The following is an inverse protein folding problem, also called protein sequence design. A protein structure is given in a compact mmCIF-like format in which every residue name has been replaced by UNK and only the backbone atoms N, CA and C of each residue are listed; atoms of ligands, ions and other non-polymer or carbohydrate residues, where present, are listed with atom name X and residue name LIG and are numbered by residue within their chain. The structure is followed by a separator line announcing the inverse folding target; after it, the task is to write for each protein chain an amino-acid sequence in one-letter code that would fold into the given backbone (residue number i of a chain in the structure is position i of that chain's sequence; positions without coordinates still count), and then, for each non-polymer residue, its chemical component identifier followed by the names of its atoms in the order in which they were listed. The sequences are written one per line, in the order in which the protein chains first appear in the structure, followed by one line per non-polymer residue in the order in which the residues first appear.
data_IF_586037069416
#
_entry.id   IF_586037069416
#
_cell.length_a   1.000
_cell.length_b   1.000
_cell.length_c   1.000
_cell.angle_alpha   90.00
_cell.angle_beta   90.00
_cell.angle_gamma   90.00
#
_symmetry.space_group_name_H-M   'P 1'
#
loop_
_entity.id
_entity.type
_entity.pdbx_description
1 polymer ?
#
# COMPACT_ATOMS: atom_id res chain seq x y z
N UNK A 1 51.48 -45.69 -21.28
CA UNK A 1 50.29 -44.83 -21.16
C UNK A 1 50.50 -44.55 -19.69
N UNK A 2 50.90 -42.70 -19.90
CA UNK A 2 50.94 -42.21 -18.46
C UNK A 2 51.36 -40.76 -18.97
N UNK A 3 52.55 -40.78 -19.42
CA UNK A 3 53.33 -39.29 -19.85
C UNK A 3 52.97 -37.92 -20.56
N UNK A 4 51.95 -38.63 -21.46
CA UNK A 4 51.88 -37.38 -22.44
C UNK A 4 50.24 -36.93 -22.16
N UNK A 5 49.22 -37.87 -21.41
CA UNK A 5 47.95 -37.33 -20.78
C UNK A 5 48.71 -36.61 -19.50
N UNK A 6 49.72 -36.53 -18.74
CA UNK A 6 49.90 -35.62 -17.86
C UNK A 6 50.73 -34.42 -17.94
N UNK A 7 51.62 -34.60 -19.04
CA UNK A 7 51.97 -33.23 -19.80
C UNK A 7 50.91 -32.15 -20.36
N UNK A 8 50.27 -33.02 -21.04
CA UNK A 8 48.68 -32.12 -21.04
C UNK A 8 48.10 -31.31 -20.17
N UNK A 9 47.36 -31.99 -18.73
CA UNK A 9 46.91 -31.67 -18.08
C UNK A 9 47.84 -30.49 -17.19
N UNK A 10 49.14 -30.91 -17.33
CA UNK A 10 49.85 -29.30 -16.64
C UNK A 10 49.85 -28.04 -17.55
N UNK A 11 50.02 -28.06 -18.94
CA UNK A 11 50.10 -27.45 -20.24
C UNK A 11 48.30 -26.49 -20.12
N UNK A 12 47.12 -27.56 -19.98
CA UNK A 12 46.00 -26.72 -20.58
C UNK A 12 44.91 -27.17 -19.22
N UNK A 13 44.95 -27.90 -18.00
CA UNK A 13 44.19 -28.44 -17.19
C UNK A 13 44.17 -27.34 -15.83
N UNK A 14 45.07 -25.97 -16.00
CA UNK A 14 44.56 -24.62 -15.10
C UNK A 14 44.14 -23.12 -15.59
N UNK A 15 44.01 -23.48 -16.74
CA UNK A 15 43.65 -21.76 -17.34
C UNK A 15 42.15 -21.68 -17.36
N UNK A 16 41.26 -22.28 -16.80
CA UNK A 16 39.73 -21.84 -17.51
C UNK A 16 39.34 -20.85 -16.16
N UNK A 17 39.89 -20.84 -15.21
CA UNK A 17 39.56 -19.97 -14.18
C UNK A 17 40.48 -18.41 -14.61
N UNK A 18 42.15 -18.94 -14.47
CA UNK A 18 42.86 -17.57 -14.40
C UNK A 18 42.46 -16.80 -15.93
N UNK A 19 41.97 -17.15 -16.77
CA UNK A 19 42.00 -16.47 -18.21
C UNK A 19 40.75 -15.44 -17.99
N UNK A 20 39.78 -16.07 -17.19
CA UNK A 20 38.40 -15.46 -16.89
C UNK A 20 38.58 -14.50 -16.04
N UNK A 21 39.37 -14.70 -15.22
CA UNK A 21 39.61 -13.79 -13.94
C UNK A 21 40.49 -12.80 -14.44
N UNK A 22 41.49 -12.85 -15.57
CA UNK A 22 42.12 -12.02 -16.47
C UNK A 22 41.20 -10.91 -17.18
N UNK A 23 40.55 -11.84 -17.78
CA UNK A 23 39.86 -11.17 -18.69
C UNK A 23 38.39 -10.12 -17.91
N UNK A 24 37.69 -10.62 -16.72
CA UNK A 24 36.76 -9.20 -15.82
C UNK A 24 37.70 -8.55 -15.22
N UNK A 25 39.12 -8.01 -15.26
CA UNK A 25 40.21 -7.08 -15.40
C UNK A 25 40.31 -6.33 -16.56
N UNK A 26 39.97 -6.56 -17.59
CA UNK A 26 39.82 -5.87 -18.90
C UNK A 26 38.27 -5.11 -19.41
N UNK A 27 37.46 -5.97 -18.72
CA UNK A 27 35.85 -6.11 -19.23
C UNK A 27 35.16 -6.34 -18.46
N UNK A 28 34.18 -5.27 -17.41
CA UNK A 28 33.39 -5.58 -16.95
C UNK A 28 32.70 -6.43 -17.12
N UNK A 29 32.42 -7.84 -16.13
CA UNK A 29 31.11 -8.25 -16.60
C UNK A 29 29.56 -8.20 -16.00
N UNK A 30 29.00 -7.82 -17.63
CA UNK A 30 27.73 -7.35 -18.23
C UNK A 30 27.17 -7.86 -16.90
N UNK A 31 26.93 -8.93 -16.77
CA UNK A 31 25.73 -8.99 -15.12
C UNK A 31 25.90 -8.88 -13.95
N UNK A 32 27.27 -8.79 -13.56
CA UNK A 32 27.93 -8.16 -12.28
C UNK A 32 27.19 -6.57 -12.63
N UNK A 33 27.92 -6.06 -13.51
CA UNK A 33 27.25 -4.63 -14.06
C UNK A 33 25.45 -4.54 -13.92
N UNK A 34 24.73 -5.43 -14.83
CA UNK A 34 23.12 -5.08 -14.38
C UNK A 34 22.74 -5.75 -13.20
N UNK A 35 23.61 -7.02 -12.02
CA UNK A 35 22.98 -6.34 -10.82
C UNK A 35 23.22 -4.83 -9.94
N UNK A 36 24.74 -4.61 -10.48
CA UNK A 36 24.85 -3.31 -9.48
C UNK A 36 23.93 -2.17 -9.97
N UNK A 37 23.61 -2.08 -11.32
CA UNK A 37 22.88 -0.91 -11.91
C UNK A 37 21.61 -1.18 -11.49
N UNK A 38 20.76 -2.91 -11.41
CA UNK A 38 19.47 -2.65 -10.85
C UNK A 38 19.46 -2.17 -8.93
N UNK A 39 20.31 -3.17 -8.07
CA UNK A 39 20.79 -2.27 -7.02
C UNK A 39 20.52 -0.59 -6.86
N UNK A 40 21.37 -0.23 -7.79
CA UNK A 40 21.61 1.45 -7.35
C UNK A 40 20.14 2.20 -7.95
N UNK A 41 19.63 1.45 -9.58
CA UNK A 41 18.03 2.29 -9.17
C UNK A 41 16.75 1.52 -8.73
N UNK A 42 16.43 0.42 -8.06
CA UNK A 42 16.23 0.23 -6.75
C UNK A 42 16.12 1.88 -5.74
N UNK A 43 17.60 1.40 -5.15
CA UNK A 43 17.61 2.48 -3.96
C UNK A 43 17.08 3.66 -4.33
N UNK A 44 17.56 3.71 -5.50
CA UNK A 44 17.48 5.33 -6.09
C UNK A 44 15.42 5.42 -5.93
N UNK A 45 15.20 4.65 -6.22
CA UNK A 45 13.55 4.55 -6.29
C UNK A 45 12.82 4.25 -4.83
N UNK A 46 13.58 3.85 -4.13
CA UNK A 46 13.49 3.65 -2.73
C UNK A 46 13.15 5.23 -2.10
N UNK A 47 14.44 5.98 -2.62
CA UNK A 47 14.80 6.83 -1.76
C UNK A 47 13.86 8.18 -2.37
N UNK A 48 13.46 8.38 -3.92
CA UNK A 48 12.83 9.01 -4.46
C UNK A 48 11.21 9.02 -3.88
N UNK A 49 10.97 7.55 -3.88
CA UNK A 49 9.80 7.38 -3.01
C UNK A 49 9.48 7.63 -1.71
N UNK A 50 10.75 7.67 -0.84
CA UNK A 50 10.43 7.94 0.56
C UNK A 50 10.44 9.89 0.82
N UNK A 51 11.12 10.31 0.09
CA UNK A 51 10.85 12.11 -0.46
C UNK A 51 9.73 12.31 -0.65
N UNK A 52 9.02 11.61 -1.84
CA UNK A 52 7.74 12.29 -2.39
C UNK A 52 6.72 11.37 -1.60
N UNK A 53 6.79 10.68 -0.67
CA UNK A 53 6.18 9.98 0.40
C UNK A 53 5.42 11.33 1.47
N UNK A 54 6.03 12.38 1.91
CA UNK A 54 5.81 12.82 2.98
C UNK A 54 5.30 14.66 2.22
N UNK A 55 4.05 14.60 2.17
CA UNK A 55 3.75 15.77 1.60
C UNK A 55 3.94 16.90 2.85
N UNK A 56 4.94 17.23 2.74
CA UNK A 56 5.01 18.58 3.85
C UNK A 56 4.13 20.24 3.39
N UNK A 57 2.87 20.08 3.64
CA UNK A 57 2.35 20.91 3.58
C UNK A 57 2.67 22.27 4.56
N UNK A 58 2.75 23.00 3.96
CA UNK A 58 3.11 24.28 4.84
C UNK A 58 2.16 24.71 5.64
N UNK A 59 2.12 25.68 6.88
CA UNK A 59 1.20 26.68 7.58
C UNK A 59 0.51 27.17 6.87
N UNK A 60 0.64 27.95 5.57
CA UNK A 60 0.30 28.75 4.41
C UNK A 60 -0.47 27.66 3.56
N UNK A 61 -0.50 26.77 3.31
CA UNK A 61 -1.18 25.46 2.32
C UNK A 61 -2.22 25.26 3.22
N UNK A 62 -1.91 24.82 4.94
CA UNK A 62 -3.17 24.58 5.80
C UNK A 62 -4.11 25.57 5.57
N UNK A 63 -3.75 26.86 6.07
CA UNK A 63 -4.50 28.02 5.73
C UNK A 63 -5.44 28.29 4.67
N UNK A 64 -4.70 28.01 3.69
CA UNK A 64 -5.78 28.04 1.85
C UNK A 64 -6.50 27.04 1.78
N UNK A 65 -6.09 26.00 2.59
CA UNK A 65 -7.38 24.80 2.46
C UNK A 65 -8.04 25.03 3.39
N UNK A 66 -7.96 25.57 4.72
CA UNK A 66 -9.11 26.10 5.37
C UNK A 66 -9.97 26.89 4.77
N UNK A 67 -9.51 28.41 4.61
CA UNK A 67 -10.03 29.34 3.60
C UNK A 67 -11.44 28.63 2.45
N UNK A 68 -10.64 27.32 1.84
CA UNK A 68 -11.28 27.19 0.72
C UNK A 68 -12.21 25.69 1.48
N UNK A 69 -12.27 25.48 2.39
CA UNK A 69 -13.07 24.86 2.95
C UNK A 69 -14.57 25.64 3.64
N UNK A 70 -14.42 26.79 4.24
CA UNK A 70 -15.66 27.65 4.67
C UNK A 70 -16.65 27.62 3.70
N UNK A 71 -16.58 27.56 2.06
CA UNK A 71 -17.44 27.82 1.49
C UNK A 71 -18.70 26.84 2.28
N UNK A 72 -18.22 25.66 1.80
CA UNK A 72 -19.93 25.00 1.96
C UNK A 72 -20.19 24.84 3.41
N UNK A 73 -20.16 25.05 4.91
CA UNK A 73 -20.62 25.36 5.97
C UNK A 73 -20.66 27.28 6.04
N UNK A 74 -20.05 27.94 5.57
CA UNK A 74 -20.70 29.22 5.18
C UNK A 74 -21.97 29.35 4.26
N UNK A 75 -22.41 28.22 3.33
CA UNK A 75 -23.55 28.16 2.89
C UNK A 75 -24.69 27.56 3.68
N UNK A 76 -24.79 26.43 4.52
CA UNK A 76 -25.35 26.10 5.23
C UNK A 76 -25.81 26.74 6.43
N UNK A 77 -24.89 27.27 7.30
CA UNK A 77 -25.18 28.24 8.36
C UNK A 77 -25.46 29.52 7.75
N UNK A 78 -25.80 29.98 6.41
CA UNK A 78 -26.09 31.33 5.94
C UNK A 78 -27.39 30.80 5.47
N UNK A 79 -27.97 29.70 4.73
CA UNK A 79 -29.27 29.54 5.16
C UNK A 79 -30.02 28.89 6.22
N UNK A 80 -29.68 28.32 6.76
CA UNK A 80 -29.79 28.51 8.71
C UNK A 80 -30.64 30.22 9.18
N UNK A 81 -29.09 30.98 9.07
CA UNK A 81 -29.16 32.17 9.15
C UNK A 81 -30.46 33.26 8.62
N UNK A 82 -30.88 32.66 7.47
CA UNK A 82 -32.20 33.41 6.27
C UNK A 82 -33.16 33.05 7.31
N UNK A 83 -33.32 32.31 7.77
CA UNK A 83 -34.51 31.37 8.06
C UNK A 83 -34.73 31.58 9.48
N UNK A 84 -33.84 31.87 10.57
CA UNK A 84 -33.39 32.48 11.59
C UNK A 84 -34.24 34.30 11.93
N UNK A 85 -33.41 34.69 10.66
CA UNK A 85 -33.58 36.08 10.43
C UNK A 85 -34.88 36.69 9.88
N UNK A 86 -35.96 35.70 9.46
CA UNK A 86 -36.89 35.80 8.32
C UNK A 86 -38.46 35.25 10.14
N UNK A 87 -37.96 34.86 10.65
CA UNK A 87 -38.44 34.70 12.37
C UNK A 87 -38.23 36.04 13.05
N UNK A 88 -37.46 36.72 13.53
CA UNK A 88 -36.75 37.43 14.21
C UNK A 88 -37.07 39.38 13.48
N UNK A 89 -37.23 39.41 12.21
CA UNK A 89 -37.69 40.67 11.73
C UNK A 89 -37.82 40.29 10.35
N UNK A 90 -39.52 39.56 10.22
CA UNK A 90 -39.77 39.46 8.64
C UNK A 90 -39.93 40.72 7.84
N UNK A 91 -40.24 41.89 8.07
CA UNK A 91 -40.44 43.13 7.55
C UNK A 91 -38.53 43.51 6.81
N UNK A 92 -37.62 43.21 7.66
CA UNK A 92 -36.63 43.74 6.99
C UNK A 92 -36.25 42.43 5.78
N UNK A 93 -36.51 41.07 6.84
CA UNK A 93 -36.75 40.25 5.09
C UNK A 93 -37.42 40.43 3.90
N UNK A 94 -38.34 40.42 3.78
CA UNK A 94 -39.19 41.17 3.09
C UNK A 94 -38.88 42.18 2.27
N UNK A 95 -38.27 43.28 2.50
CA UNK A 95 -37.97 44.00 1.95
C UNK A 95 -36.71 43.78 1.45
N UNK A 96 -35.46 42.79 1.60
CA UNK A 96 -34.67 42.71 1.16
C UNK A 96 -34.46 41.41 -0.26
N UNK A 97 -35.68 40.66 0.19
CA UNK A 97 -36.02 39.63 -0.81
C UNK A 97 -36.49 40.40 -2.27
N UNK A 98 -37.17 41.82 -1.79
CA UNK A 98 -37.33 42.52 -3.76
C UNK A 98 -36.69 42.80 -4.02
N UNK A 99 -35.21 43.77 -3.81
CA UNK A 99 -34.13 43.26 -4.24
C UNK A 99 -33.66 41.80 -5.01
N UNK A 100 -33.14 40.99 -4.16
CA UNK A 100 -33.41 39.80 -5.12
C UNK A 100 -34.61 39.62 -6.31
N UNK A 101 -35.60 39.55 -6.17
CA UNK A 101 -36.56 39.47 -7.10
C UNK A 101 -36.57 40.55 -8.44
N UNK A 102 -35.42 41.24 -8.43
CA UNK A 102 -35.34 42.29 -9.41
C UNK A 102 -33.87 41.41 -10.24
N UNK A 103 -33.00 40.72 -9.25
CA UNK A 103 -32.04 40.09 -10.04
C UNK A 103 -32.31 39.46 -11.48
N UNK A 104 -32.10 40.13 -12.50
CA UNK A 104 -32.41 39.19 -13.91
C UNK A 104 -31.96 37.38 -13.60
N UNK A 105 -33.03 37.00 -14.51
CA UNK A 105 -32.40 35.45 -14.48
C UNK A 105 -30.83 35.31 -14.99
N UNK A 106 -30.43 35.54 -15.95
CA UNK A 106 -29.20 35.56 -16.48
C UNK A 106 -27.95 35.75 -15.27
N UNK A 107 -27.98 36.39 -14.06
CA UNK A 107 -27.30 36.72 -13.53
C UNK A 107 -27.45 35.59 -12.39
N UNK A 108 -28.56 34.38 -12.32
CA UNK A 108 -28.51 33.49 -11.71
C UNK A 108 -27.35 32.62 -12.61
N UNK A 109 -27.81 32.05 -13.85
CA UNK A 109 -27.31 30.95 -14.29
C UNK A 109 -25.69 31.47 -14.35
N UNK A 110 -24.79 32.65 -14.58
CA UNK A 110 -23.66 32.89 -14.40
C UNK A 110 -23.54 32.42 -13.06
N UNK A 111 -23.50 33.05 -11.87
CA UNK A 111 -23.39 32.32 -10.30
C UNK A 111 -23.27 30.59 -10.56
N UNK A 112 -24.39 30.24 -10.90
CA UNK A 112 -24.27 28.96 -11.04
C UNK A 112 -22.75 28.26 -11.64
N UNK A 113 -22.71 29.03 -12.59
CA UNK A 113 -22.02 28.82 -13.86
C UNK A 113 -20.18 28.74 -12.74
N UNK A 114 -19.96 29.88 -11.99
CA UNK A 114 -18.66 30.55 -11.66
C UNK A 114 -18.92 29.19 -10.18
N UNK A 115 -19.60 28.92 -9.70
CA UNK A 115 -19.45 28.39 -8.48
C UNK A 115 -19.28 27.07 -8.93
N UNK A 116 -20.01 26.42 -10.15
CA UNK A 116 -19.87 24.92 -10.60
C UNK A 116 -18.23 24.80 -10.75
N UNK A 117 -17.97 25.79 -11.82
CA UNK A 117 -16.20 25.64 -12.26
C UNK A 117 -15.82 25.84 -11.43
N UNK A 118 -15.38 26.90 -10.24
CA UNK A 118 -14.99 26.45 -8.86
C UNK A 118 -14.94 25.68 -8.04
N UNK A 119 -15.92 24.95 -7.54
CA UNK A 119 -16.04 23.67 -6.76
C UNK A 119 -15.77 22.15 -7.58
N UNK A 120 -16.15 22.55 -8.76
CA UNK A 120 -16.25 21.45 -10.07
C UNK A 120 -15.07 20.58 -10.72
N UNK A 121 -13.75 21.35 -10.34
CA UNK A 121 -12.63 21.11 -11.07
C UNK A 121 -11.81 20.72 -9.48
N UNK A 122 -12.24 20.92 -8.18
CA UNK A 122 -11.88 20.56 -7.20
C UNK A 122 -12.01 18.95 -6.60
N UNK A 123 -13.35 18.75 -6.75
CA UNK A 123 -13.67 17.72 -6.62
C UNK A 123 -13.03 16.76 -7.76
N UNK A 124 -12.54 16.14 -8.31
CA UNK A 124 -12.20 15.76 -9.56
C UNK A 124 -10.87 15.27 -9.20
N UNK A 125 -9.86 15.91 -8.51
CA UNK A 125 -9.04 15.77 -7.80
C UNK A 125 -8.71 14.31 -6.58
N UNK A 126 -9.67 14.53 -5.85
CA UNK A 126 -10.10 13.66 -4.74
C UNK A 126 -10.64 12.31 -5.48
N UNK A 127 -11.32 12.52 -6.75
CA UNK A 127 -11.26 11.05 -7.12
C UNK A 127 -10.36 10.63 -7.57
N UNK A 128 -9.31 11.65 -8.03
CA UNK A 128 -7.52 10.88 -8.53
C UNK A 128 -6.37 10.39 -7.54
N UNK A 129 -7.34 11.10 -6.41
CA UNK A 129 -6.29 10.78 -5.15
C UNK A 129 -6.92 8.91 -4.23
N UNK A 130 -7.76 8.98 -4.66
CA UNK A 130 -8.83 7.49 -3.69
C UNK A 130 -8.30 6.72 -5.31
N UNK A 131 -8.48 7.06 -6.79
CA UNK A 131 -7.97 6.06 -7.40
C UNK A 131 -6.62 5.70 -6.96
N UNK A 132 -5.46 6.66 -7.01
CA UNK A 132 -4.29 6.65 -6.77
C UNK A 132 -4.08 6.07 -5.08
N UNK A 133 -4.89 5.82 -4.42
CA UNK A 133 -4.60 4.70 -2.94
C UNK A 133 -5.49 3.00 -3.68
N UNK A 134 -6.11 3.32 -4.46
CA UNK A 134 -6.60 1.61 -4.52
C UNK A 134 -5.61 1.18 -5.55
N UNK A 135 -4.80 1.61 -6.56
CA UNK A 135 -3.41 1.08 -6.92
C UNK A 135 -2.94 0.92 -5.95
N UNK A 136 -2.48 1.77 -4.90
CA UNK A 136 -1.42 1.39 -4.31
C UNK A 136 -1.46 0.16 -3.39
N UNK A 137 -2.87 0.25 -2.75
CA UNK A 137 -3.91 -0.44 -1.78
C UNK A 137 -3.50 -2.02 -2.38
N UNK A 138 -4.18 -2.22 -4.27
CA UNK A 138 -4.05 -3.08 -4.92
C UNK A 138 -2.67 -3.68 -4.93
N UNK A 139 -1.87 -3.25 -5.38
CA UNK A 139 -0.15 -3.37 -5.37
C UNK A 139 0.15 -4.25 -4.09
N UNK A 140 0.03 -3.69 -2.96
CA UNK A 140 0.24 -4.44 -1.79
C UNK A 140 -0.52 -5.75 -1.67
N UNK A 141 -1.84 -5.85 -2.16
CA UNK A 141 -2.14 -7.23 -1.63
C UNK A 141 -1.45 -8.70 -2.27
N UNK A 142 -0.99 -8.97 -2.86
CA UNK A 142 0.11 -9.98 -3.08
C UNK A 142 0.78 -10.01 -1.98
N UNK A 143 1.56 -9.33 -1.40
CA UNK A 143 2.55 -9.49 0.06
C UNK A 143 1.59 -9.30 1.17
N UNK A 144 0.50 -8.99 1.24
CA UNK A 144 -0.34 -9.95 2.52
C UNK A 144 -0.62 -11.15 2.46
N UNK A 145 -1.17 -11.02 1.41
CA UNK A 145 -1.39 -12.83 0.92
C UNK A 145 -0.59 -13.90 1.29
N UNK A 146 0.91 -13.31 0.92
CA UNK A 146 2.27 -13.95 1.32
C UNK A 146 2.33 -14.08 3.14
N UNK A 147 2.25 -12.40 3.08
CA UNK A 147 2.34 -12.69 4.71
C UNK A 147 0.88 -13.22 5.55
N UNK A 148 -0.23 -13.45 5.08
CA UNK A 148 -0.92 -14.34 5.82
C UNK A 148 -0.65 -15.77 5.23
N UNK A 149 -0.20 -16.43 4.11
CA UNK A 149 0.51 -17.81 3.61
C UNK A 149 1.00 -18.29 5.12
N UNK A 150 1.90 -17.76 4.86
CA UNK A 150 3.29 -17.84 6.03
C UNK A 150 3.11 -17.96 7.52
N UNK A 151 2.12 -17.19 7.56
CA UNK A 151 1.61 -17.27 8.87
C UNK A 151 0.62 -18.26 9.66
N UNK A 152 0.05 -18.72 8.15
CA UNK A 152 -0.54 -19.92 8.32
C UNK A 152 0.06 -21.25 8.51
N UNK A 153 1.35 -21.01 7.85
CA UNK A 153 2.09 -22.25 7.99
C UNK A 153 3.13 -22.10 9.38
N UNK A 154 3.25 -21.11 10.06
CA UNK A 154 3.69 -20.96 11.43
C UNK A 154 2.12 -21.45 12.56
N UNK A 155 1.58 -21.53 12.33
CA UNK A 155 0.65 -21.91 13.22
C UNK A 155 0.23 -23.39 13.54
N UNK A 156 0.37 -23.68 14.90
CA UNK A 156 -0.01 -25.11 15.23
C UNK A 156 -1.57 -26.14 15.27
N UNK A 157 -2.36 -25.41 14.96
CA UNK A 157 -3.87 -25.40 14.38
C UNK A 157 -3.79 -25.93 13.16
N UNK A 158 -3.40 -25.87 12.09
CA UNK A 158 -3.05 -26.12 11.11
C UNK A 158 -2.92 -27.51 10.64
N UNK A 159 -4.48 -27.83 10.05
CA UNK A 159 -4.69 -29.58 9.88
C UNK A 159 -2.98 -30.22 9.03
N UNK A 160 -2.49 -31.00 9.24
CA UNK A 160 -1.17 -32.13 8.95
C UNK A 160 -0.04 -31.37 9.59
N UNK A 161 -0.09 -30.32 10.44
CA UNK A 161 1.19 -29.76 11.35
C UNK A 161 1.63 -30.80 12.26
N UNK A 162 1.11 -31.90 12.51
CA UNK A 162 1.52 -33.33 13.48
C UNK A 162 1.67 -34.70 12.19
N UNK A 163 1.61 -34.07 10.84
CA UNK A 163 1.90 -35.17 9.84
C UNK A 163 3.56 -35.85 10.09
N UNK A 164 3.67 -37.17 10.02
CA UNK A 164 4.82 -37.38 9.95
C UNK A 164 4.99 -37.65 8.85
N UNK A 165 4.95 -37.43 7.47
CA UNK A 165 4.80 -37.68 6.37
C UNK A 165 5.14 -38.82 5.81
N UNK A 166 6.77 -38.87 5.38
CA UNK A 166 7.22 -39.94 4.88
C UNK A 166 8.05 -40.92 6.07
N UNK A 167 7.82 -40.12 6.79
CA UNK A 167 8.74 -40.98 7.99
C UNK A 167 8.20 -41.99 8.96
N UNK A 168 8.42 -43.30 8.47
CA UNK A 168 8.11 -44.27 9.38
C UNK A 168 7.85 -44.29 10.51
N UNK A 169 9.63 -43.90 11.12
CA UNK A 169 9.96 -44.14 12.55
C UNK A 169 8.79 -43.62 13.12
N UNK A 170 9.08 -42.37 12.68
CA UNK A 170 8.06 -41.60 12.96
C UNK A 170 6.50 -41.72 13.30
N UNK A 171 6.54 -42.39 11.92
CA UNK A 171 4.43 -42.52 12.21
C UNK A 171 4.27 -44.00 12.67
N UNK A 172 5.37 -44.57 13.24
CA UNK A 172 5.16 -45.94 14.60
C UNK A 172 5.53 -45.04 15.77
N UNK A 173 6.24 -44.35 15.50
CA UNK A 173 5.90 -44.12 17.40
C UNK A 173 4.99 -42.71 17.47
N UNK A 174 4.03 -42.38 16.28
CA UNK A 174 3.05 -41.21 17.26
C UNK A 174 1.71 -42.44 16.95
N UNK A 175 1.80 -43.64 16.58
CA UNK A 175 0.60 -44.51 17.08
C UNK A 175 0.54 -45.66 18.56
N UNK A 176 2.37 -45.19 19.18
CA UNK A 176 1.94 -45.67 19.98
C UNK A 176 1.13 -44.80 21.37
N UNK A 177 0.54 -45.34 21.89
CA UNK A 177 -0.56 -44.75 23.22
C UNK A 177 0.60 -44.26 24.11
N UNK A 178 1.18 -43.16 24.00
CA UNK A 178 2.09 -42.71 25.76
C UNK A 178 1.08 -42.33 26.67
N UNK A 179 1.64 -42.51 27.62
CA UNK A 179 0.82 -41.47 29.41
C UNK A 179 0.35 -40.20 28.56
N UNK A 180 -0.64 -39.59 28.27
CA UNK A 180 -1.54 -38.28 28.48
C UNK A 180 -2.17 -37.94 29.54
N UNK A 181 -1.50 -37.49 30.06
CA UNK A 181 -2.50 -36.97 31.41
C UNK A 181 -3.26 -36.24 31.17
N UNK A 182 -3.67 -35.28 30.18
CA UNK A 182 -4.30 -34.26 29.79
C UNK A 182 -5.67 -35.00 29.41
N UNK A 183 -5.38 -36.33 28.28
CA UNK A 183 -6.59 -37.20 28.16
C UNK A 183 -7.12 -37.92 29.32
N UNK A 184 -6.40 -38.30 30.11
CA UNK A 184 -7.01 -38.88 31.50
C UNK A 184 -7.46 -37.97 32.45
N UNK A 185 -7.42 -36.64 32.11
CA UNK A 185 -8.26 -36.14 33.30
C UNK A 185 -9.56 -35.50 32.72
N UNK A 186 -9.16 -35.54 30.87
CA UNK A 186 -10.65 -35.28 30.39
C UNK A 186 -11.39 -36.17 30.07
N UNK A 187 -10.85 -37.52 30.18
CA UNK A 187 -11.65 -38.94 30.36
C UNK A 187 -12.41 -39.10 31.79
N UNK A 188 -11.69 -38.60 32.86
CA UNK A 188 -12.51 -38.46 34.19
C UNK A 188 -13.11 -37.89 34.26
N UNK A 189 -13.66 -36.92 33.66
CA UNK A 189 -14.57 -35.76 33.50
C UNK A 189 -15.48 -35.82 32.83
N UNK A 190 -15.46 -36.39 31.93
CA UNK A 190 -16.65 -37.24 30.99
C UNK A 190 -17.53 -38.03 31.64
N UNK A 191 -16.79 -39.13 32.92
CA UNK A 191 -17.52 -40.28 33.43
C UNK A 191 -18.06 -39.99 34.98
N UNK A 192 -18.05 -38.77 35.53
CA UNK A 192 -18.57 -38.12 36.36
C UNK A 192 -20.26 -37.35 35.87
#
# INVERSE_FOLDING_TARGET
MGLINGLTNLLFGGGSNAVRDTVEVFRENAEARAIRSAGIQEQAMAEFGAEFARPNSGWFDRFMDGVNRVPRPALALGTLGLFVVAMVDPLWFAARMQGIALVPEPMWWLLGVIVSFYFGARHQVKNQSFQREIAVTMARVPDVMRNIAELKEMRAETPGVADTGSDAQLSIASVHPGDNPALDSWRALRLA
#
